data_IF_831058593363
#
_entry.id   IF_831058593363
#
_cell.length_a   1.000
_cell.length_b   1.000
_cell.length_c   1.000
_cell.angle_alpha   90.00
_cell.angle_beta   90.00
_cell.angle_gamma   90.00
#
_symmetry.space_group_name_H-M   'P 1'
#
loop_
_entity.id
_entity.type
_entity.pdbx_description
1 polymer ?
#
# COMPACT_ATOMS: atom_id res chain seq x y z
N UNK A 1 -1.15 -19.71 1.57
CA UNK A 1 -0.40 -18.59 1.57
C UNK A 1 -0.30 -18.77 -0.06
N UNK A 2 -0.61 -17.27 -1.15
CA UNK A 2 -0.50 -17.60 -2.57
C UNK A 2 0.90 -17.72 -2.57
N UNK A 3 1.12 -18.47 -3.70
CA UNK A 3 2.65 -18.42 -4.31
C UNK A 3 2.53 -17.18 -5.56
N UNK A 4 3.91 -16.40 -5.01
CA UNK A 4 3.82 -14.96 -6.11
C UNK A 4 3.71 -15.01 -7.23
N UNK A 5 2.74 -14.38 -7.97
CA UNK A 5 2.56 -14.58 -9.69
C UNK A 5 3.92 -14.13 -10.46
N UNK A 6 4.83 -14.63 -10.79
CA UNK A 6 6.05 -13.71 -11.47
C UNK A 6 5.68 -13.77 -12.83
N UNK A 7 4.95 -14.24 -13.30
CA UNK A 7 4.39 -13.70 -14.60
C UNK A 7 4.16 -12.19 -14.97
N UNK A 8 3.64 -11.81 -13.71
CA UNK A 8 3.31 -10.48 -13.38
C UNK A 8 4.43 -9.26 -13.41
N UNK A 9 5.74 -9.84 -13.76
CA UNK A 9 6.36 -9.03 -13.47
C UNK A 9 7.12 -8.21 -14.86
N UNK A 10 7.18 -7.04 -14.33
CA UNK A 10 7.30 -5.81 -15.83
C UNK A 10 8.57 -5.57 -15.74
N UNK A 11 9.04 -6.18 -17.19
CA UNK A 11 9.95 -5.22 -17.93
C UNK A 11 11.25 -4.77 -17.33
N UNK A 12 12.09 -4.67 -16.82
CA UNK A 12 13.06 -3.81 -15.95
C UNK A 12 13.29 -4.46 -14.62
N UNK A 13 12.29 -5.05 -13.87
CA UNK A 13 12.15 -5.45 -12.55
C UNK A 13 12.86 -6.90 -12.22
N UNK A 14 13.13 -7.85 -13.27
CA UNK A 14 12.94 -9.19 -13.31
C UNK A 14 14.41 -9.38 -12.64
N UNK A 15 15.41 -8.83 -12.73
CA UNK A 15 16.59 -8.70 -12.14
C UNK A 15 16.81 -8.08 -10.12
N UNK A 16 16.16 -6.91 -10.08
CA UNK A 16 15.41 -6.94 -8.99
C UNK A 16 15.06 -8.18 -8.03
N UNK A 17 13.75 -8.44 -8.49
CA UNK A 17 13.62 -9.14 -7.83
C UNK A 17 13.97 -10.52 -7.53
N UNK A 18 14.53 -10.91 -8.67
CA UNK A 18 15.40 -11.71 -8.62
C UNK A 18 16.82 -12.12 -7.44
N UNK A 19 17.24 -10.94 -7.65
CA UNK A 19 18.30 -11.09 -6.77
C UNK A 19 17.50 -10.60 -5.26
N UNK A 20 16.81 -9.83 -5.06
CA UNK A 20 15.96 -9.71 -3.92
C UNK A 20 15.55 -11.20 -3.22
N UNK A 21 14.78 -12.35 -3.92
CA UNK A 21 14.82 -13.84 -3.73
C UNK A 21 15.93 -14.61 -3.55
N UNK A 22 17.08 -13.92 -4.03
CA UNK A 22 18.40 -14.66 -3.40
C UNK A 22 18.38 -14.47 -2.04
N UNK A 23 17.85 -13.48 -1.65
CA UNK A 23 18.28 -12.89 -0.20
C UNK A 23 17.47 -13.09 0.97
N UNK A 24 16.00 -13.10 0.58
CA UNK A 24 15.18 -13.65 1.23
C UNK A 24 13.91 -14.57 0.49
N UNK A 25 13.61 -15.25 1.63
CA UNK A 25 12.37 -16.52 1.27
C UNK A 25 10.93 -15.72 1.07
N UNK A 26 10.25 -16.05 0.14
CA UNK A 26 9.21 -15.47 0.15
C UNK A 26 8.20 -15.62 0.92
N UNK A 27 8.21 -16.16 2.36
CA UNK A 27 7.99 -15.69 3.54
C UNK A 27 8.03 -14.41 3.65
N UNK A 28 9.51 -14.50 4.22
CA UNK A 28 9.81 -13.28 4.62
C UNK A 28 9.05 -12.13 3.98
N UNK A 29 9.80 -12.20 2.53
CA UNK A 29 8.97 -10.87 1.59
C UNK A 29 7.83 -10.24 2.12
N UNK A 30 6.81 -11.55 2.08
CA UNK A 30 5.40 -11.66 2.17
C UNK A 30 5.33 -10.81 3.33
N UNK A 31 5.65 -11.22 4.38
CA UNK A 31 5.72 -11.11 6.04
C UNK A 31 5.72 -9.71 5.77
N UNK A 32 7.31 -9.24 5.70
CA UNK A 32 7.11 -7.87 5.36
C UNK A 32 6.36 -6.71 4.52
N UNK A 33 5.96 -7.12 3.58
CA UNK A 33 5.00 -6.72 2.71
C UNK A 33 3.93 -6.27 3.61
N UNK A 34 3.17 -7.37 3.86
CA UNK A 34 2.02 -7.22 4.57
C UNK A 34 2.23 -6.22 5.62
N UNK A 35 3.28 -6.43 6.43
CA UNK A 35 3.38 -5.28 7.51
C UNK A 35 3.38 -3.86 7.29
N UNK A 36 4.05 -3.69 5.90
CA UNK A 36 4.06 -2.12 5.47
C UNK A 36 2.62 -1.88 4.71
N UNK A 37 1.33 -3.19 4.11
CA UNK A 37 0.57 -2.66 4.05
C UNK A 37 -0.72 -2.57 4.69
N UNK A 38 -0.66 -3.19 5.99
CA UNK A 38 -1.57 -2.94 6.85
C UNK A 38 -0.94 -1.64 7.70
N UNK A 39 0.11 -1.15 8.01
CA UNK A 39 0.10 0.23 8.57
C UNK A 39 1.18 -0.31 10.08
N UNK A 40 1.76 -1.77 9.74
CA UNK A 40 2.76 -1.76 11.58
C UNK A 40 3.95 -1.37 10.29
N UNK A 41 4.82 -1.36 9.35
CA UNK A 41 5.69 -0.59 9.24
C UNK A 41 5.35 0.70 8.06
N UNK A 42 6.49 1.84 8.00
CA UNK A 42 6.10 2.72 6.89
C UNK A 42 7.20 1.83 5.84
N UNK A 43 6.88 2.62 4.10
CA UNK A 43 7.40 2.92 3.18
C UNK A 43 9.08 2.54 4.08
N UNK A 44 9.58 3.79 4.31
CA UNK A 44 11.18 3.64 4.61
C UNK A 44 11.58 2.68 5.09
N UNK A 45 11.31 2.06 5.71
CA UNK A 45 11.19 1.39 6.69
C UNK A 45 11.21 -0.18 5.90
N UNK A 46 9.89 -0.48 5.16
CA UNK A 46 10.12 -1.49 4.67
C UNK A 46 11.30 -1.44 3.62
N UNK A 47 11.28 -0.96 2.94
CA UNK A 47 12.30 -0.21 1.72
C UNK A 47 13.88 -1.04 2.34
N UNK A 48 14.46 0.03 3.60
CA UNK A 48 15.40 -0.40 4.07
C UNK A 48 15.56 -2.15 4.65
N UNK A 49 14.17 -2.48 5.30
CA UNK A 49 14.34 -3.76 5.53
C UNK A 49 14.53 -4.86 4.51
N UNK A 50 14.34 -4.37 3.41
CA UNK A 50 14.56 -5.96 1.80
C UNK A 50 15.68 -5.35 1.32
N UNK A 51 16.43 -4.16 1.36
CA UNK A 51 17.44 -3.79 0.94
C UNK A 51 16.84 -3.26 -0.63
N UNK A 52 16.16 -2.28 -0.57
CA UNK A 52 15.09 -2.03 -1.65
C UNK A 52 15.87 -0.31 -2.22
N UNK A 53 16.24 -0.16 -3.05
CA UNK A 53 16.65 1.20 -3.46
C UNK A 53 16.06 2.15 -3.89
N UNK A 54 14.62 1.40 -5.01
CA UNK A 54 13.80 1.82 -5.97
C UNK A 54 12.31 1.61 -5.68
N UNK A 55 11.75 2.45 -5.30
CA UNK A 55 10.10 2.50 -4.53
C UNK A 55 9.11 1.81 -5.48
N UNK A 56 8.73 1.76 -7.14
CA UNK A 56 8.93 0.97 -7.88
C UNK A 56 8.80 -0.30 -8.02
N UNK A 57 10.33 -0.92 -6.65
CA UNK A 57 10.84 -2.42 -7.19
C UNK A 57 9.96 -2.78 -6.02
N UNK A 58 9.24 -1.62 -5.03
CA UNK A 58 7.95 -2.39 -3.36
C UNK A 58 6.94 -2.52 -4.34
N UNK A 59 6.53 -1.76 -5.25
CA UNK A 59 5.15 -1.50 -5.94
C UNK A 59 4.77 -2.62 -6.58
N UNK A 60 6.16 -3.01 -7.35
CA UNK A 60 6.02 -4.22 -7.86
C UNK A 60 5.83 -5.67 -6.86
N UNK A 61 6.66 -6.03 -6.11
CA UNK A 61 6.85 -6.99 -5.40
C UNK A 61 5.33 -6.87 -4.34
N UNK A 62 4.56 -6.26 -4.71
CA UNK A 62 2.95 -5.75 -3.84
C UNK A 62 2.10 -6.75 -4.82
N UNK A 63 2.26 -6.36 -6.30
CA UNK A 63 1.45 -6.60 -7.30
C UNK A 63 1.61 -8.32 -7.61
N UNK A 64 3.04 -8.51 -7.53
CA UNK A 64 3.93 -10.22 -7.49
C UNK A 64 3.17 -11.06 -6.40
N UNK A 65 3.23 -10.71 -5.39
CA UNK A 65 2.94 -11.68 -4.07
C UNK A 65 1.47 -11.42 -3.89
N UNK A 66 0.92 -10.66 -4.52
CA UNK A 66 -1.06 -10.12 -4.14
C UNK A 66 -1.09 -10.09 -3.07
N UNK A 67 -0.64 -9.01 -2.09
CA UNK A 67 -0.65 -8.58 -0.68
C UNK A 67 -1.97 -7.51 -1.04
N UNK A 68 -3.16 -8.40 -0.27
CA UNK A 68 -3.98 -7.70 -0.33
C UNK A 68 -3.81 -6.15 0.54
N UNK A 69 -5.06 -5.38 -0.29
CA UNK A 69 -5.14 -3.84 0.30
C UNK A 69 -5.67 -4.08 1.77
N UNK A 70 -5.25 -3.26 2.83
CA UNK A 70 -6.48 -3.44 4.08
C UNK A 70 -7.89 -3.03 3.44
N UNK A 71 -9.14 -3.58 3.89
CA UNK A 71 -10.45 -3.17 3.71
C UNK A 71 -10.82 -1.47 4.18
N UNK A 72 -11.08 -0.94 2.80
CA UNK A 72 -11.09 0.47 3.03
C UNK A 72 -12.01 0.64 4.35
N UNK A 73 -11.95 1.38 5.21
CA UNK A 73 -13.01 2.37 6.21
C UNK A 73 -14.22 2.52 5.30
N UNK A 74 -15.65 2.37 5.85
CA UNK A 74 -16.47 3.00 4.72
C UNK A 74 -16.87 3.93 4.90
N UNK A 75 -16.58 4.67 6.69
CA UNK A 75 -16.90 6.08 7.12
C UNK A 75 -15.86 7.16 6.32
N UNK A 76 -15.02 6.38 5.60
CA UNK A 76 -13.55 7.61 5.61
C UNK A 76 -14.00 7.78 3.84
N UNK A 77 -14.40 6.15 2.69
CA UNK A 77 -15.07 6.59 1.57
C UNK A 77 -16.65 7.58 1.80
N UNK A 78 -17.85 7.67 2.67
CA UNK A 78 -18.39 7.67 2.60
C UNK A 78 -17.88 9.56 2.59
N UNK A 79 -17.34 10.19 3.44
CA UNK A 79 -16.24 11.20 4.06
C UNK A 79 -15.97 11.71 2.28
N UNK A 80 -15.12 11.43 1.75
CA UNK A 80 -14.52 11.39 0.66
C UNK A 80 -15.23 11.41 -0.28
N UNK A 81 -16.09 10.39 -0.29
CA UNK A 81 -17.44 10.81 -1.86
C UNK A 81 -17.89 11.86 -1.61
N UNK A 82 -18.48 12.17 -0.15
CA UNK A 82 -19.25 13.42 -0.02
C UNK A 82 -17.80 15.18 -0.39
N UNK A 83 -17.22 15.02 -0.06
CA UNK A 83 -16.37 15.95 -0.39
C UNK A 83 -15.87 15.83 -1.41
N UNK A 84 -15.75 14.62 -2.81
CA UNK A 84 -15.54 15.30 -3.85
C UNK A 84 -16.93 15.69 -4.77
N UNK A 85 -18.19 14.84 -4.17
CA UNK A 85 -19.28 15.52 -4.78
C UNK A 85 -19.57 17.17 -4.74
N UNK A 86 -19.10 17.76 -3.55
CA UNK A 86 -19.16 19.55 -3.27
C UNK A 86 -17.91 20.00 -4.01
N UNK A 87 -16.81 19.39 -4.47
CA UNK A 87 -15.73 19.73 -5.24
C UNK A 87 -16.64 19.84 -6.61
N UNK A 88 -16.73 18.59 -7.29
CA UNK A 88 -17.23 18.88 -8.50
C UNK A 88 -18.73 19.80 -8.39
N UNK A 89 -19.37 19.95 -7.67
CA UNK A 89 -20.40 21.19 -7.38
C UNK A 89 -19.92 22.20 -7.59
N UNK A 90 -18.72 22.73 -7.35
CA UNK A 90 -17.84 24.05 -6.99
C UNK A 90 -18.62 24.64 -5.62
N UNK A 91 -18.62 23.79 -5.08
CA UNK A 91 -19.05 24.55 -3.21
C UNK A 91 -18.07 24.05 -2.73
N UNK A 92 -17.87 25.15 -1.35
CA UNK A 92 -17.19 24.49 -0.45
C UNK A 92 -17.37 23.60 0.44
N UNK A 93 -15.96 22.66 0.68
CA UNK A 93 -16.02 21.57 1.59
C UNK A 93 -15.81 22.01 3.25
N UNK A 94 -16.85 21.67 3.92
CA UNK A 94 -17.24 22.31 5.38
C UNK A 94 -15.62 21.29 6.14
N UNK A 95 -15.12 22.47 7.29
CA UNK A 95 -13.63 21.84 7.79
C UNK A 95 -13.59 20.61 8.35
N UNK A 96 -14.94 20.05 8.98
CA UNK A 96 -15.41 18.58 9.39
C UNK A 96 -15.60 17.54 7.96
N UNK A 97 -14.82 18.00 6.76
CA UNK A 97 -14.80 17.25 5.71
C UNK A 97 -13.78 16.54 5.10
N UNK A 98 -13.01 18.22 5.77
CA UNK A 98 -11.52 18.17 5.51
C UNK A 98 -10.47 17.31 6.38
N UNK A 99 -10.94 16.49 7.29
CA UNK A 99 -10.02 15.96 8.41
C UNK A 99 -10.74 14.69 8.16
N UNK A 100 -10.01 13.16 8.02
CA UNK A 100 -10.10 11.88 8.47
C UNK A 100 -11.17 11.84 9.62
N UNK A 101 -12.37 10.93 9.07
CA UNK A 101 -13.05 10.87 10.58
C UNK A 101 -12.59 10.08 11.59
N UNK A 102 -11.61 9.12 11.56
CA UNK A 102 -10.59 8.45 12.23
C UNK A 102 -10.21 9.30 13.12
N UNK A 103 -9.96 10.55 13.19
CA UNK A 103 -9.39 11.64 14.07
C UNK A 103 -10.27 12.13 14.67
N UNK A 104 -11.47 12.00 14.60
CA UNK A 104 -12.60 12.53 15.50
C UNK A 104 -12.65 11.25 16.69
N UNK A 105 -12.58 10.31 16.11
CA UNK A 105 -12.76 8.82 17.37
C UNK A 105 -11.72 9.63 18.36
N UNK A 106 -11.98 11.15 19.38
CA UNK A 106 -10.85 10.87 20.43
C UNK A 106 -11.60 10.25 21.67
N UNK A 107 -10.52 9.14 22.03
CA UNK A 107 -10.73 8.13 23.37
C UNK A 107 -10.99 8.87 24.69
#
# INVERSE_FOLDING_TARGET
MTAPDLSRIRDGYDDDIAELRRRWTDEQITDALERYRHGGMDRDTVMAALDIDYIGTLYELISVYQIAAPEPDRQEEECQATMMRLLLDGKEVPPELRQPASWRVRH
#
